data_IF_267565040439
#
_entry.id   IF_267565040439
#
_cell.length_a   1.000
_cell.length_b   1.000
_cell.length_c   1.000
_cell.angle_alpha   90.00
_cell.angle_beta   90.00
_cell.angle_gamma   90.00
#
_symmetry.space_group_name_H-M   'P 1'
#
loop_
_entity.id
_entity.type
_entity.pdbx_description
1 polymer ?
#
# COMPACT_ATOMS: atom_id res chain seq x y z
N UNK A 1 -28.30 -16.58 -31.23
CA UNK A 1 -26.93 -16.61 -30.37
C UNK A 1 -26.24 -16.19 -31.12
N UNK A 2 -25.03 -15.47 -31.51
CA UNK A 2 -23.54 -14.98 -31.77
C UNK A 2 -22.63 -15.10 -31.06
N UNK A 3 -22.02 -16.00 -31.07
CA UNK A 3 -20.63 -16.11 -30.64
C UNK A 3 -19.54 -15.46 -31.03
N UNK A 4 -19.26 -14.11 -30.24
CA UNK A 4 -18.20 -13.27 -30.44
C UNK A 4 -17.13 -13.86 -29.89
N UNK A 5 -16.36 -14.86 -30.81
CA UNK A 5 -15.12 -15.18 -30.71
C UNK A 5 -14.35 -14.69 -31.26
N UNK A 6 -12.77 -13.87 -30.42
CA UNK A 6 -12.41 -13.23 -31.23
C UNK A 6 -10.91 -14.45 -31.05
N UNK A 7 -10.79 -14.58 -32.53
CA UNK A 7 -9.52 -15.47 -32.87
C UNK A 7 -8.49 -14.54 -32.86
N UNK A 8 -7.76 -15.64 -32.39
CA UNK A 8 -5.90 -14.81 -32.76
C UNK A 8 -5.42 -14.34 -33.89
N UNK A 9 -5.95 -14.72 -35.41
CA UNK A 9 -5.91 -14.47 -36.66
C UNK A 9 -6.79 -13.26 -36.62
N UNK A 10 -7.94 -13.14 -36.21
CA UNK A 10 -8.81 -11.47 -36.17
C UNK A 10 -8.13 -10.77 -35.32
N UNK A 11 -7.51 -10.81 -34.07
CA UNK A 11 -6.47 -9.94 -33.70
C UNK A 11 -5.50 -9.36 -34.21
N UNK A 12 -4.73 -10.30 -34.91
CA UNK A 12 -3.13 -9.89 -35.26
C UNK A 12 -3.82 -9.04 -37.01
N UNK A 13 -4.68 -9.56 -37.62
CA UNK A 13 -4.85 -8.62 -38.71
C UNK A 13 -5.58 -7.43 -39.04
N UNK A 14 -6.14 -6.90 -37.74
CA UNK A 14 -6.50 -5.48 -37.21
C UNK A 14 -5.28 -5.21 -36.94
N UNK A 15 -4.11 -5.23 -37.26
CA UNK A 15 -2.58 -4.45 -36.78
C UNK A 15 -2.30 -4.45 -35.55
N UNK A 16 -2.83 -4.78 -34.84
CA UNK A 16 -2.63 -4.60 -33.82
C UNK A 16 -1.64 -5.82 -33.07
N UNK A 17 0.04 -5.70 -33.54
CA UNK A 17 0.71 -6.69 -33.07
C UNK A 17 1.40 -5.81 -32.09
N UNK A 18 1.71 -6.85 -31.02
CA UNK A 18 2.18 -6.14 -29.69
C UNK A 18 3.47 -6.61 -30.07
N UNK A 19 4.69 -5.14 -29.73
CA UNK A 19 6.08 -5.00 -29.74
C UNK A 19 6.27 -4.64 -28.44
N UNK A 20 6.95 -5.62 -27.52
CA UNK A 20 7.32 -5.65 -26.36
C UNK A 20 8.84 -4.85 -26.88
N UNK A 21 9.12 -3.66 -26.35
CA UNK A 21 10.34 -3.35 -26.31
C UNK A 21 10.55 -2.48 -24.82
N UNK A 22 12.36 -2.15 -24.66
CA UNK A 22 12.87 -1.84 -23.63
C UNK A 22 14.07 -1.12 -23.95
N UNK A 23 14.25 0.18 -23.14
CA UNK A 23 15.23 0.88 -23.31
C UNK A 23 16.46 0.95 -22.08
N UNK A 24 17.77 1.41 -22.24
CA UNK A 24 18.56 1.06 -21.14
C UNK A 24 18.51 2.46 -20.34
N UNK A 25 17.89 3.44 -21.20
CA UNK A 25 17.73 4.59 -21.03
C UNK A 25 16.39 4.85 -20.80
N UNK A 26 16.08 5.53 -19.37
CA UNK A 26 14.37 6.34 -19.72
C UNK A 26 14.42 7.24 -20.92
N UNK A 27 13.11 6.95 -21.53
CA UNK A 27 13.14 7.82 -22.54
C UNK A 27 12.40 8.92 -22.52
N UNK A 28 12.99 9.93 -23.19
CA UNK A 28 12.69 11.07 -23.07
C UNK A 28 11.24 11.99 -22.72
N UNK A 29 10.57 10.53 -23.23
CA UNK A 29 8.74 11.16 -23.13
C UNK A 29 8.26 10.49 -21.77
N UNK A 30 9.01 9.64 -21.20
CA UNK A 30 8.57 8.88 -20.23
C UNK A 30 7.85 9.43 -18.94
N UNK A 31 6.46 10.09 -18.90
CA UNK A 31 5.91 10.02 -17.82
C UNK A 31 6.49 9.56 -16.57
N UNK A 32 7.19 10.34 -15.71
CA UNK A 32 7.56 9.97 -14.44
C UNK A 32 6.77 9.18 -13.85
N UNK A 33 6.49 7.89 -13.15
CA UNK A 33 5.22 7.58 -12.24
C UNK A 33 5.67 9.04 -11.04
N UNK A 34 3.98 9.44 -10.28
CA UNK A 34 4.42 10.39 -9.49
C UNK A 34 4.88 9.56 -8.14
N UNK A 35 5.79 10.59 -7.25
CA UNK A 35 6.43 10.08 -6.86
C UNK A 35 5.78 9.80 -5.43
N UNK A 36 5.81 8.16 -4.72
CA UNK A 36 5.54 8.00 -3.75
C UNK A 36 5.30 9.10 -2.60
N UNK A 37 4.93 9.15 -1.76
CA UNK A 37 5.19 10.16 -0.12
C UNK A 37 5.93 9.01 0.53
N UNK A 38 6.90 10.09 0.99
CA UNK A 38 7.53 9.77 2.18
C UNK A 38 8.76 8.43 1.99
N UNK A 39 8.94 7.73 3.46
CA UNK A 39 9.93 5.92 3.03
C UNK A 39 8.91 5.36 1.98
N UNK A 40 7.34 5.51 1.33
CA UNK A 40 6.90 4.46 0.02
C UNK A 40 7.83 4.91 -1.23
N UNK A 41 8.61 5.68 -1.16
CA UNK A 41 9.13 5.83 -2.31
C UNK A 41 10.44 4.43 -2.71
N UNK A 42 10.85 4.25 -1.38
CA UNK A 42 12.36 3.70 -1.58
C UNK A 42 11.29 1.74 -1.17
N UNK A 43 10.54 1.84 -0.65
CA UNK A 43 9.69 0.69 -0.41
C UNK A 43 8.15 0.47 -0.81
N UNK A 44 8.20 0.78 -2.13
CA UNK A 44 6.77 0.39 -2.60
C UNK A 44 6.33 -0.61 -2.33
N UNK A 45 6.42 -2.07 -1.72
CA UNK A 45 5.35 -2.94 -1.48
C UNK A 45 4.83 -2.81 -0.40
N UNK A 46 3.13 -2.98 -0.14
CA UNK A 46 2.68 -2.67 1.06
C UNK A 46 2.54 -3.78 2.01
N UNK A 47 3.01 -4.77 1.72
CA UNK A 47 3.56 -5.83 2.65
C UNK A 47 4.68 -5.71 3.43
N UNK A 48 5.59 -4.43 3.20
CA UNK A 48 6.51 -4.47 3.79
C UNK A 48 6.47 -3.30 4.82
N UNK A 49 5.23 -2.72 4.71
CA UNK A 49 4.37 -1.82 5.98
C UNK A 49 3.58 -2.09 6.75
N UNK A 50 3.23 -3.07 5.87
CA UNK A 50 1.30 -3.73 6.77
C UNK A 50 1.46 -5.09 6.69
N UNK A 51 1.37 -5.65 7.03
CA UNK A 51 0.60 -7.17 7.04
C UNK A 51 -0.61 -7.65 7.99
N UNK A 52 -1.91 -7.95 7.24
CA UNK A 52 -3.23 -8.72 8.57
C UNK A 52 -2.93 -10.01 8.33
N UNK A 53 -2.61 -11.01 9.51
CA UNK A 53 -2.58 -12.08 9.96
C UNK A 53 -4.32 -12.82 9.53
N UNK A 54 -4.65 -13.96 9.02
CA UNK A 54 -5.58 -14.81 8.84
C UNK A 54 -6.72 -14.43 10.07
N UNK A 55 -6.19 -14.45 11.44
CA UNK A 55 -7.01 -14.07 12.50
C UNK A 55 -7.45 -12.40 13.04
N UNK A 56 -6.76 -11.72 11.68
CA UNK A 56 -7.57 -10.67 12.07
C UNK A 56 -6.21 -9.54 12.75
N UNK A 57 -5.12 -9.98 12.92
CA UNK A 57 -4.31 -9.28 13.61
C UNK A 57 -3.20 -8.36 12.33
N UNK A 58 -3.40 -7.25 13.05
CA UNK A 58 -2.83 -5.72 11.81
C UNK A 58 -1.53 -5.84 12.64
N UNK A 59 -0.38 -5.81 12.04
CA UNK A 59 1.18 -5.79 12.41
C UNK A 59 1.44 -4.26 11.30
N UNK A 60 1.91 -3.05 11.78
CA UNK A 60 2.68 -2.15 11.31
C UNK A 60 4.38 -2.30 11.22
N UNK A 61 4.99 -2.26 10.28
CA UNK A 61 6.25 -2.02 10.17
C UNK A 61 6.95 -0.76 9.71
N UNK A 62 8.37 -0.40 10.36
CA UNK A 62 8.50 0.60 10.53
C UNK A 62 10.30 0.65 10.60
N UNK A 63 10.93 1.29 9.82
CA UNK A 63 12.58 1.55 9.99
C UNK A 63 12.82 2.18 11.30
N UNK A 64 11.97 3.14 11.08
CA UNK A 64 12.26 4.35 12.11
C UNK A 64 12.82 3.63 13.78
N UNK A 65 13.81 4.10 14.14
CA UNK A 65 14.28 3.63 15.43
C UNK A 65 13.02 4.42 16.94
N UNK A 66 12.81 3.89 17.45
CA UNK A 66 12.53 4.78 18.85
C UNK A 66 13.17 5.17 19.74
N UNK A 67 13.80 6.35 19.95
CA UNK A 67 15.15 6.81 20.97
C UNK A 67 13.98 7.76 22.45
N UNK A 68 12.97 8.15 22.35
CA UNK A 68 12.79 8.30 23.72
C UNK A 68 11.47 9.65 22.96
N UNK A 69 11.45 10.16 21.51
CA UNK A 69 10.09 10.98 21.13
C UNK A 69 8.93 10.48 20.98
N UNK A 70 8.30 9.38 21.09
CA UNK A 70 7.11 8.66 21.22
C UNK A 70 6.62 8.55 19.83
N UNK A 71 7.56 8.14 18.50
CA UNK A 71 7.19 7.66 17.37
C UNK A 71 6.47 6.72 17.62
N UNK A 72 6.72 5.52 18.21
CA UNK A 72 5.81 4.11 18.23
C UNK A 72 4.48 4.99 18.70
N UNK A 73 3.84 5.90 19.08
CA UNK A 73 2.70 6.04 19.44
C UNK A 73 2.41 6.62 18.25
N UNK A 74 3.30 7.40 17.76
CA UNK A 74 2.48 8.79 16.56
C UNK A 74 2.29 7.72 15.37
N UNK A 75 3.27 6.64 14.90
CA UNK A 75 2.76 6.05 13.93
C UNK A 75 1.39 4.86 14.69
N UNK A 76 1.63 4.47 15.03
CA UNK A 76 0.23 3.33 15.86
C UNK A 76 -1.21 4.10 15.27
N UNK A 77 -0.89 5.80 15.83
CA UNK A 77 -2.04 6.26 15.73
C UNK A 77 -2.51 6.55 13.99
N UNK A 78 -1.37 6.64 13.47
CA UNK A 78 -1.56 7.24 12.03
C UNK A 78 -2.02 6.07 11.55
N UNK A 79 -1.29 4.66 11.33
CA UNK A 79 -2.08 3.77 11.05
C UNK A 79 -3.71 2.96 11.91
N UNK A 80 -4.00 3.68 12.37
CA UNK A 80 -5.13 3.48 13.77
C UNK A 80 -6.38 4.12 12.74
N UNK A 81 -5.90 4.97 12.46
CA UNK A 81 -6.91 6.36 12.07
C UNK A 81 -7.00 5.48 10.26
N UNK A 82 -6.29 5.76 9.59
CA UNK A 82 -6.50 5.27 8.19
C UNK A 82 -6.89 3.15 8.12
N UNK A 83 -7.20 3.00 9.12
CA UNK A 83 -7.51 1.58 9.13
C UNK A 83 -8.74 1.59 9.50
N UNK A 84 -9.37 2.52 10.53
CA UNK A 84 -10.20 2.92 11.62
C UNK A 84 -10.57 1.59 12.69
N UNK A 85 -9.39 1.74 13.38
CA UNK A 85 -9.19 0.63 13.98
C UNK A 85 -8.77 1.30 15.44
N UNK A 86 -8.97 0.55 16.99
CA UNK A 86 -8.54 0.63 18.00
C UNK A 86 -6.78 0.84 18.12
N UNK A 87 -5.96 1.80 18.51
CA UNK A 87 -4.49 1.85 18.24
C UNK A 87 -4.33 0.74 19.11
N UNK A 88 -4.84 -0.31 20.18
CA UNK A 88 -4.50 -1.06 20.96
C UNK A 88 -4.65 -2.41 20.04
N UNK A 89 -5.24 -2.41 19.18
CA UNK A 89 -5.73 -3.63 17.93
C UNK A 89 -4.26 -3.52 16.79
N UNK A 90 -3.18 -2.82 17.33
CA UNK A 90 -2.00 -2.79 15.85
C UNK A 90 -1.04 -2.95 16.65
N UNK A 91 -0.07 -4.09 16.47
CA UNK A 91 1.24 -4.57 16.73
C UNK A 91 2.19 -3.40 16.12
N UNK A 92 3.11 -2.92 16.37
CA UNK A 92 4.37 -2.09 15.84
C UNK A 92 5.17 -2.77 16.05
N UNK A 93 5.90 -2.51 14.90
CA UNK A 93 7.66 -3.48 14.77
C UNK A 93 8.15 -2.51 14.37
N UNK A 94 9.17 -2.47 14.93
CA UNK A 94 10.77 -0.80 14.64
C UNK A 94 11.82 -1.23 14.62
N UNK A 95 12.94 -0.80 13.47
CA UNK A 95 13.73 -0.88 13.53
C UNK A 95 14.38 -2.25 13.47
N UNK A 96 13.70 -3.54 12.86
CA UNK A 96 14.03 -4.54 13.06
C UNK A 96 14.84 -4.78 11.31
N UNK A 97 15.64 -4.67 10.97
CA UNK A 97 16.35 -4.66 9.59
C UNK A 97 16.28 -6.36 8.80
N UNK A 98 15.53 -6.87 9.69
CA UNK A 98 14.89 -8.31 8.96
C UNK A 98 13.44 -8.75 8.42
N UNK A 99 13.27 -7.26 9.74
CA UNK A 99 11.48 -7.20 9.21
C UNK A 99 10.82 -6.05 8.45
N UNK A 100 11.67 -5.16 8.47
CA UNK A 100 11.37 -3.69 8.39
C UNK A 100 11.71 -3.10 7.23
N UNK A 101 11.39 -1.97 6.91
CA UNK A 101 11.71 -0.95 5.66
C UNK A 101 12.55 -0.50 5.64
N UNK A 102 13.72 -0.39 4.72
CA UNK A 102 15.40 0.26 5.34
C UNK A 102 14.68 1.88 5.17
N UNK A 103 14.36 2.51 6.45
CA UNK A 103 13.92 3.79 6.85
C UNK A 103 15.19 4.60 6.95
N UNK A 104 16.48 3.80 6.82
CA UNK A 104 18.04 4.89 6.92
C UNK A 104 17.63 4.93 8.34
N UNK A 105 18.79 6.36 9.15
CA UNK A 105 18.76 6.91 10.43
C UNK A 105 17.42 7.47 10.66
N UNK A 106 17.46 7.26 11.92
CA UNK A 106 16.15 8.34 12.98
C UNK A 106 17.15 9.71 13.39
N UNK A 107 16.97 10.21 12.47
CA UNK A 107 17.08 12.01 12.93
C UNK A 107 16.67 13.17 12.22
N UNK A 108 16.89 14.43 12.19
CA UNK A 108 16.97 15.97 11.20
C UNK A 108 15.16 15.71 11.51
N UNK A 109 14.55 15.13 12.41
CA UNK A 109 12.55 15.22 12.79
C UNK A 109 12.29 14.62 11.50
N UNK A 110 12.58 13.58 10.55
CA UNK A 110 11.85 13.54 9.36
C UNK A 110 11.28 12.19 9.58
N UNK A 111 11.02 11.73 11.07
CA UNK A 111 10.58 10.14 11.14
C UNK A 111 9.31 9.96 10.51
N UNK A 112 7.93 11.03 11.39
CA UNK A 112 6.74 11.29 10.62
C UNK A 112 6.87 12.00 8.85
N UNK A 113 7.54 12.86 8.53
CA UNK A 113 7.20 13.20 7.63
C UNK A 113 7.67 11.88 6.12
N UNK A 114 8.88 10.74 6.55
CA UNK A 114 8.95 9.66 5.98
C UNK A 114 8.70 8.51 6.52
N UNK A 115 7.95 8.48 7.76
CA UNK A 115 7.64 6.37 7.93
C UNK A 115 5.90 7.37 7.63
N UNK A 116 5.69 8.14 8.95
CA UNK A 116 4.01 8.43 9.00
C UNK A 116 3.67 9.05 7.51
N UNK A 117 4.00 9.70 6.40
CA UNK A 117 3.51 9.59 5.22
C UNK A 117 3.49 7.84 4.57
N UNK A 118 4.11 7.60 4.70
CA UNK A 118 4.65 6.21 4.19
C UNK A 118 3.19 5.22 4.92
N UNK A 119 3.56 5.02 6.07
CA UNK A 119 2.13 4.49 6.79
C UNK A 119 0.51 4.46 6.49
N UNK A 120 0.61 5.97 6.67
CA UNK A 120 -0.62 6.33 6.09
C UNK A 120 -0.91 5.74 4.99
N UNK A 121 -0.06 6.06 4.14
CA UNK A 121 -0.80 5.73 2.44
C UNK A 121 -0.83 4.37 2.20
N UNK A 122 -0.18 3.86 2.55
CA UNK A 122 0.11 2.19 3.22
C UNK A 122 -1.37 1.40 3.88
N UNK A 123 -1.60 2.60 4.63
CA UNK A 123 -2.82 1.57 5.49
C UNK A 123 -4.51 2.56 4.94
N UNK A 124 -4.00 3.65 3.90
CA UNK A 124 -5.73 4.05 3.00
C UNK A 124 -5.39 2.71 2.05
N UNK A 125 -4.64 2.86 1.53
CA UNK A 125 -4.30 1.51 0.22
C UNK A 125 -5.06 -0.17 0.98
N UNK A 126 -4.52 -0.18 1.96
CA UNK A 126 -4.94 -2.04 2.53
C UNK A 126 -6.73 -1.64 2.75
N UNK A 127 -7.11 -0.31 3.31
CA UNK A 127 -8.70 -0.37 3.32
C UNK A 127 -9.24 -0.18 2.35
N UNK A 128 -8.92 0.61 1.36
CA UNK A 128 -9.21 0.30 -0.46
C UNK A 128 -9.17 -1.17 -0.80
N UNK A 129 -8.37 -1.83 -0.54
CA UNK A 129 -8.18 -3.39 -1.13
C UNK A 129 -9.59 -3.97 -0.60
N UNK A 130 -9.42 -3.57 1.11
CA UNK A 130 -10.35 -4.44 1.63
C UNK A 130 -11.77 -4.62 1.73
N UNK A 131 -12.02 -2.72 1.96
CA UNK A 131 -13.17 -2.70 0.90
C UNK A 131 -13.93 -3.22 -0.20
N UNK A 132 -12.71 -3.19 -1.48
CA UNK A 132 -13.08 -3.42 -2.39
C UNK A 132 -13.21 -4.94 -2.48
N UNK A 133 -12.79 -5.65 -1.88
CA UNK A 133 -13.39 -7.33 -1.97
C UNK A 133 -14.21 -7.90 -0.52
N UNK A 134 -14.78 -7.05 0.22
CA UNK A 134 -16.00 -6.65 1.00
C UNK A 134 -17.31 -6.31 -0.15
N UNK A 135 -17.00 -5.44 -0.64
CA UNK A 135 -17.90 -5.45 -1.89
C UNK A 135 -18.32 -6.42 -2.66
N UNK A 136 -17.60 -6.92 -3.21
CA UNK A 136 -17.37 -8.04 -3.99
C UNK A 136 -18.25 -9.40 -3.93
N UNK A 137 -17.83 -9.79 -1.93
CA UNK A 137 -18.69 -10.65 -1.50
C UNK A 137 -20.03 -10.32 -0.93
N UNK A 138 -19.99 -8.88 -0.44
CA UNK A 138 -21.81 -8.41 -0.20
C UNK A 138 -22.61 -8.18 -1.39
N UNK A 139 -21.95 -8.14 -2.58
CA UNK A 139 -22.56 -7.99 -3.74
C UNK A 139 -22.79 -6.35 -3.88
N UNK A 140 -22.43 -5.68 -2.87
CA UNK A 140 -22.77 -3.96 -2.93
C UNK A 140 -21.25 -3.18 -3.89
N UNK A 141 -21.64 -2.11 -4.40
CA UNK A 141 -20.70 -1.24 -4.59
C UNK A 141 -19.72 -0.69 -3.30
N UNK A 142 -18.09 -0.94 -3.66
CA UNK A 142 -17.71 -0.34 -2.55
C UNK A 142 -17.67 1.25 -2.08
N UNK A 143 -18.56 2.24 -3.14
CA UNK A 143 -18.57 3.26 -2.67
C UNK A 143 -19.92 3.60 -1.71
N UNK A 144 -20.53 2.10 -1.46
CA UNK A 144 -22.13 2.07 -0.21
C UNK A 144 -21.52 1.30 0.88
N UNK A 145 -19.97 1.62 1.14
CA UNK A 145 -19.85 0.62 2.07
C UNK A 145 -18.98 1.52 3.35
N UNK A 146 -19.35 1.11 4.50
CA UNK A 146 -18.78 2.27 5.77
C UNK A 146 -17.95 1.82 6.39
N UNK A 147 -16.46 2.13 6.88
CA UNK A 147 -15.86 1.58 7.53
C UNK A 147 -15.86 1.59 9.05
N UNK A 148 -16.01 0.92 9.96
CA UNK A 148 -16.16 1.45 11.57
C UNK A 148 -15.81 0.51 12.18
N UNK A 149 -14.83 0.17 13.09
CA UNK A 149 -14.06 -0.46 14.42
C UNK A 149 -13.74 -1.98 13.74
N UNK A 150 -12.92 -1.90 12.40
CA UNK A 150 -12.48 -2.81 11.58
C UNK A 150 -13.21 -3.53 10.63
N UNK A 151 -14.59 -3.24 11.05
CA UNK A 151 -15.79 -3.61 9.68
C UNK A 151 -16.45 -2.73 8.85
N UNK A 152 -17.17 -3.21 7.59
CA UNK A 152 -17.33 -2.89 6.53
C UNK A 152 -19.26 -3.09 6.55
#
# INVERSE_FOLDING_TARGET
>A
MMDLALTRRDFLAAGSGLVVAFALTPALAQEAAPALPGSLGDAPQLDSWISISPEGRVTVFTGKAELGQGVKTALRMVAAEELALDPAEIDLVTADTGATPNEGYTAGSQSMANSGMAIRNAAANVRELLVAEAGRRLGVAPAGLRVEGGAV
#
